data_IF_533240305059
#
_entry.id   IF_533240305059
#
_cell.length_a   1.000
_cell.length_b   1.000
_cell.length_c   1.000
_cell.angle_alpha   90.00
_cell.angle_beta   90.00
_cell.angle_gamma   90.00
#
_symmetry.space_group_name_H-M   'P 1'
#
loop_
_entity.id
_entity.type
_entity.pdbx_description
1 polymer ?
#
# COMPACT_ATOMS: atom_id res chain seq x y z
N UNK A 1 28.81 6.49 16.58
CA UNK A 1 28.08 6.01 15.54
C UNK A 1 26.35 5.65 16.46
N UNK A 2 25.61 7.45 16.22
CA UNK A 2 24.42 7.07 15.79
C UNK A 2 23.77 6.28 14.80
N UNK A 3 22.72 5.30 15.38
CA UNK A 3 22.06 4.44 14.15
C UNK A 3 20.99 5.86 13.55
N UNK A 4 21.40 6.15 12.69
CA UNK A 4 20.14 7.14 11.66
C UNK A 4 18.69 6.00 12.18
N UNK A 5 17.72 6.38 12.64
CA UNK A 5 16.55 5.84 12.23
C UNK A 5 16.43 5.71 10.50
N UNK A 6 16.16 4.02 10.18
CA UNK A 6 15.32 3.95 8.75
C UNK A 6 14.23 4.09 8.35
N UNK A 7 13.57 5.01 9.25
CA UNK A 7 12.24 5.48 9.07
C UNK A 7 11.69 5.54 7.22
N UNK A 8 10.97 5.19 6.36
CA UNK A 8 10.28 5.22 5.87
C UNK A 8 9.02 6.24 6.37
N UNK A 9 8.90 6.99 4.74
CA UNK A 9 7.79 8.04 5.56
C UNK A 9 6.32 7.63 4.68
N UNK A 10 5.20 8.65 4.96
CA UNK A 10 4.43 8.25 4.50
C UNK A 10 4.20 9.25 2.99
N UNK A 11 3.62 8.40 2.15
CA UNK A 11 3.87 9.36 0.95
C UNK A 11 2.70 9.31 0.68
N UNK A 12 2.03 10.04 -0.65
CA UNK A 12 0.73 10.18 -0.73
C UNK A 12 0.32 8.94 -1.92
N UNK A 13 -0.65 7.90 -1.22
CA UNK A 13 -0.88 6.67 -2.32
C UNK A 13 0.06 5.31 -1.95
N UNK A 14 1.10 5.97 -0.62
CA UNK A 14 2.57 5.09 -0.52
C UNK A 14 3.24 5.12 -0.22
N UNK A 15 4.97 4.96 0.16
CA UNK A 15 6.05 5.10 1.00
C UNK A 15 6.86 5.94 0.03
N UNK A 16 7.57 6.67 0.69
CA UNK A 16 9.24 6.94 0.72
C UNK A 16 10.35 6.02 1.00
N UNK A 17 11.52 6.27 0.50
CA UNK A 17 12.83 5.23 1.28
C UNK A 17 12.76 6.34 2.22
N UNK A 18 14.08 5.95 2.96
CA UNK A 18 14.58 6.81 4.41
C UNK A 18 15.07 7.93 3.79
N UNK A 19 15.88 7.69 2.65
CA UNK A 19 16.54 9.21 2.46
C UNK A 19 15.50 10.21 1.51
N UNK A 20 14.25 10.07 1.31
CA UNK A 20 13.55 10.87 0.50
C UNK A 20 13.83 11.09 -1.20
N UNK A 21 13.99 10.37 -1.85
CA UNK A 21 14.89 10.08 -3.00
C UNK A 21 13.97 9.68 -3.78
N UNK A 22 13.18 8.33 -3.63
CA UNK A 22 12.21 7.53 -3.76
C UNK A 22 11.03 7.40 -3.48
N UNK A 23 10.16 8.01 -4.04
CA UNK A 23 8.40 7.37 -3.97
C UNK A 23 8.20 6.70 -4.41
N UNK A 24 7.59 5.57 -3.95
CA UNK A 24 6.93 4.23 -4.04
C UNK A 24 5.59 4.15 -3.88
N UNK A 25 4.66 4.21 -5.16
CA UNK A 25 3.02 4.57 -5.07
C UNK A 25 2.43 3.17 -5.60
N UNK A 26 1.52 2.96 -4.66
CA UNK A 26 0.76 2.34 -5.32
C UNK A 26 -0.66 2.36 -6.13
N UNK A 27 -1.20 2.05 -7.14
CA UNK A 27 -2.08 1.86 -8.28
C UNK A 27 -2.76 0.79 -8.08
N UNK A 28 -4.17 1.18 -8.34
CA UNK A 28 -4.93 -0.08 -8.69
C UNK A 28 -4.92 -1.14 -9.44
N UNK A 29 -5.21 -2.25 -9.10
CA UNK A 29 -4.75 -2.93 -9.28
C UNK A 29 -3.59 -3.89 -8.98
N UNK A 30 -3.67 -3.20 -7.61
CA UNK A 30 -2.11 -3.78 -7.23
C UNK A 30 -0.79 -3.20 -8.12
N UNK A 31 -0.52 -2.49 -8.68
CA UNK A 31 0.64 -2.28 -9.11
C UNK A 31 1.64 -1.39 -8.27
N UNK A 32 2.61 -0.78 -8.58
CA UNK A 32 3.64 -0.31 -7.92
C UNK A 32 4.83 0.61 -8.90
N UNK A 33 4.87 1.78 -8.79
CA UNK A 33 5.33 3.05 -9.40
C UNK A 33 6.44 3.38 -8.38
N UNK A 34 7.99 3.33 -8.84
CA UNK A 34 9.07 4.15 -8.08
C UNK A 34 9.34 5.51 -8.74
N UNK A 35 9.63 6.29 -8.34
CA UNK A 35 8.74 7.91 -8.87
C UNK A 35 10.65 8.03 -8.07
N UNK A 36 11.58 9.06 -9.15
CA UNK A 36 12.52 9.76 -8.77
C UNK A 36 11.96 11.14 -8.09
N UNK A 37 12.02 11.70 -6.81
CA UNK A 37 11.13 12.64 -6.01
C UNK A 37 11.81 14.20 -6.73
N UNK A 38 13.32 13.91 -6.94
CA UNK A 38 13.84 15.10 -7.62
C UNK A 38 13.48 15.52 -8.94
N UNK A 39 13.22 14.73 -9.73
CA UNK A 39 13.08 14.92 -11.32
C UNK A 39 10.96 14.59 -11.47
N UNK A 40 10.42 13.96 -10.94
CA UNK A 40 9.39 13.15 -10.85
C UNK A 40 9.46 12.03 -11.54
N UNK A 41 10.73 11.53 -12.40
CA UNK A 41 10.75 10.53 -13.55
C UNK A 41 10.11 9.25 -12.76
N UNK A 42 9.39 8.20 -13.97
CA UNK A 42 9.53 6.99 -13.61
C UNK A 42 10.38 6.34 -13.36
N UNK A 43 10.99 5.41 -12.47
CA UNK A 43 12.33 4.53 -12.24
C UNK A 43 11.96 3.11 -12.77
N UNK A 44 10.68 2.71 -12.29
CA UNK A 44 9.99 1.33 -12.32
C UNK A 44 8.61 1.23 -12.31
N UNK A 45 8.26 -0.18 -12.75
CA UNK A 45 6.54 0.04 -12.62
C UNK A 45 6.41 -1.20 -12.56
N UNK A 46 5.70 -2.03 -11.63
CA UNK A 46 5.49 -3.66 -11.52
C UNK A 46 3.55 -3.67 -11.13
N UNK A 47 3.38 -4.47 -11.91
CA UNK A 47 1.88 -4.95 -11.81
C UNK A 47 1.95 -6.45 -11.21
N UNK A 48 1.06 -5.77 -9.94
CA UNK A 48 0.60 -7.12 -9.02
C UNK A 48 1.91 -7.43 -8.32
N UNK A 49 2.49 -6.22 -7.93
CA UNK A 49 3.11 -6.15 -6.73
C UNK A 49 2.61 -5.70 -5.47
N UNK A 50 1.51 -4.97 -5.47
CA UNK A 50 0.82 -5.10 -3.79
C UNK A 50 1.07 -3.85 -3.24
N UNK A 51 0.96 -3.76 -2.11
CA UNK A 51 0.88 -2.79 -1.35
C UNK A 51 2.31 -2.28 -0.75
N UNK A 52 3.13 -0.90 -0.85
CA UNK A 52 4.27 -0.95 -0.60
C UNK A 52 3.93 -0.92 1.75
N UNK A 53 4.78 -1.49 2.10
CA UNK A 53 4.78 -1.11 3.90
C UNK A 53 5.74 -0.44 4.12
N UNK A 54 7.24 -1.11 4.09
CA UNK A 54 8.37 0.00 4.63
C UNK A 54 9.31 -0.12 3.23
N UNK A 55 10.36 0.89 2.91
CA UNK A 55 11.20 0.98 2.19
C UNK A 55 12.71 1.47 2.62
N UNK A 56 13.29 0.67 2.11
CA UNK A 56 15.02 0.25 2.68
C UNK A 56 15.99 1.39 1.42
N UNK A 57 17.21 1.47 1.44
CA UNK A 57 17.85 2.09 -0.05
C UNK A 57 18.12 0.82 -0.29
N UNK A 58 17.75 -0.58 -0.42
CA UNK A 58 17.96 -1.92 -1.79
C UNK A 58 16.41 -2.45 -1.55
N UNK A 59 15.72 -2.44 -0.11
CA UNK A 59 14.48 -3.20 -0.55
C UNK A 59 13.03 -2.89 -0.22
N UNK A 60 12.29 -3.43 -0.90
CA UNK A 60 10.65 -2.60 -0.53
C UNK A 60 9.85 -4.30 0.09
N UNK A 61 9.49 -3.66 1.56
CA UNK A 61 8.68 -4.58 1.58
C UNK A 61 7.03 -4.48 1.07
N UNK A 62 6.61 -5.63 0.84
CA UNK A 62 5.17 -4.93 0.31
C UNK A 62 3.97 -6.28 0.82
N UNK A 63 2.82 -5.72 1.03
CA UNK A 63 1.93 -6.93 0.97
C UNK A 63 1.28 -7.31 -0.14
N UNK A 64 0.82 -8.23 -0.47
CA UNK A 64 0.21 -8.72 -2.19
C UNK A 64 -0.42 -9.98 -2.02
N UNK A 65 -1.81 -9.86 -2.23
CA UNK A 65 -2.66 -10.77 -2.78
C UNK A 65 -2.25 -12.02 -3.72
N UNK A 66 -1.72 -12.75 -3.62
CA UNK A 66 -2.12 -14.42 -4.34
C UNK A 66 -2.92 -15.27 -4.30
N UNK A 67 -3.82 -15.65 -4.95
CA UNK A 67 -4.76 -16.05 -4.73
C UNK A 67 -5.81 -15.68 -4.37
N UNK A 68 -6.17 -16.30 -3.63
CA UNK A 68 -7.10 -15.95 -1.91
C UNK A 68 -5.97 -15.72 -0.36
N UNK A 69 -4.94 -15.68 -1.03
CA UNK A 69 -4.22 -15.14 0.47
C UNK A 69 -3.36 -13.91 0.13
N UNK A 70 -3.04 -13.14 1.39
CA UNK A 70 -2.07 -12.07 1.61
C UNK A 70 -0.90 -12.51 2.07
N UNK A 71 -0.04 -12.21 1.40
CA UNK A 71 1.53 -12.76 1.28
C UNK A 71 2.50 -11.41 1.89
N UNK A 72 3.37 -11.24 2.39
CA UNK A 72 4.56 -10.60 2.35
C UNK A 72 5.77 -11.28 1.23
N UNK A 73 5.99 -10.33 0.46
CA UNK A 73 7.27 -10.16 -0.21
C UNK A 73 8.31 -8.90 -0.04
N UNK A 74 9.83 -9.39 -0.54
CA UNK A 74 10.71 -8.12 -0.61
C UNK A 74 11.12 -8.10 -2.28
N UNK A 75 10.80 -6.84 -2.23
CA UNK A 75 10.99 -6.41 -3.95
C UNK A 75 12.48 -5.86 -3.39
N UNK A 76 13.50 -5.72 -4.75
CA UNK A 76 14.87 -5.05 -4.79
C UNK A 76 13.92 -3.15 -5.32
N UNK A 77 14.48 -2.37 -4.02
CA UNK A 77 13.89 -0.83 -4.60
C UNK A 77 14.50 -0.14 -5.69
N UNK A 78 15.46 -0.75 -6.60
CA UNK A 78 16.01 0.17 -7.53
C UNK A 78 15.55 -0.32 -9.09
N UNK A 79 15.24 -1.75 -9.44
CA UNK A 79 14.32 -2.25 -10.17
C UNK A 79 12.74 -2.47 -9.95
N UNK A 80 12.60 -3.12 -9.15
CA UNK A 80 11.16 -3.68 -8.37
C UNK A 80 11.06 -5.20 -8.58
N UNK A 81 11.92 -5.38 -9.01
CA UNK A 81 12.47 -7.10 -8.95
C UNK A 81 12.14 -7.92 -7.17
N UNK A 82 11.52 -9.18 -7.79
CA UNK A 82 11.27 -9.74 -6.68
C UNK A 82 12.52 -10.57 -5.98
N UNK A 83 13.03 -10.08 -5.31
CA UNK A 83 14.32 -10.63 -4.26
C UNK A 83 13.81 -11.88 -3.48
N UNK A 84 12.77 -12.03 -2.55
CA UNK A 84 12.04 -12.71 -1.70
C UNK A 84 10.59 -12.96 -1.76
N UNK A 85 10.04 -14.02 -1.89
CA UNK A 85 8.45 -14.63 -1.14
C UNK A 85 8.95 -14.97 0.08
N UNK A 86 8.38 -14.18 1.45
CA UNK A 86 8.57 -14.36 2.37
C UNK A 86 7.55 -15.25 3.00
N UNK A 87 6.22 -15.24 2.40
CA UNK A 87 5.16 -16.34 2.19
C UNK A 87 3.93 -15.60 2.77
N UNK A 88 3.13 -16.46 3.39
CA UNK A 88 1.45 -15.92 3.76
C UNK A 88 1.61 -15.43 4.94
N UNK A 89 0.91 -14.14 5.26
CA UNK A 89 0.56 -13.58 6.12
C UNK A 89 -0.59 -14.65 7.33
N UNK A 90 -0.69 -14.28 8.37
CA UNK A 90 -1.23 -15.79 9.03
C UNK A 90 -2.50 -14.83 9.58
N UNK A 91 -3.26 -14.68 8.41
CA UNK A 91 -4.48 -13.61 8.61
C UNK A 91 -5.30 -14.85 8.37
N UNK A 92 -6.99 -14.76 8.50
CA UNK A 92 -8.06 -15.27 8.09
C UNK A 92 -8.31 -14.93 6.72
N UNK A 93 -8.85 -16.69 6.21
CA UNK A 93 -9.06 -16.49 4.98
C UNK A 93 -10.28 -15.85 4.05
N UNK A 94 -10.95 -15.23 4.68
CA UNK A 94 -11.74 -13.93 4.56
C UNK A 94 -11.36 -12.72 4.56
N UNK A 95 -10.37 -12.29 5.01
CA UNK A 95 -9.19 -11.45 5.12
C UNK A 95 -9.02 -10.63 4.18
N UNK A 96 -8.56 -12.07 2.79
CA UNK A 96 -7.95 -11.60 1.05
C UNK A 96 -9.01 -10.82 0.70
N UNK A 97 -10.72 -11.40 0.91
CA UNK A 97 -11.80 -11.23 -0.28
C UNK A 97 -11.87 -9.51 0.94
N UNK A 98 -11.45 -8.89 1.36
CA UNK A 98 -10.92 -7.39 2.03
C UNK A 98 -10.35 -6.60 1.90
N UNK A 99 -9.50 -7.27 0.99
CA UNK A 99 -8.13 -6.58 0.47
C UNK A 99 -8.54 -5.24 -0.51
N UNK A 100 -9.61 -5.27 -1.36
CA UNK A 100 -9.58 -4.10 -1.94
C UNK A 100 -10.96 -3.15 -1.74
N UNK A 101 -11.23 -3.02 -0.45
CA UNK A 101 -12.03 -2.61 0.68
C UNK A 101 -11.93 -1.75 1.23
N UNK A 102 -11.88 -0.26 0.79
CA UNK A 102 -11.47 0.62 1.92
C UNK A 102 -11.28 0.09 3.18
N UNK A 103 -10.63 0.17 3.62
CA UNK A 103 -10.47 0.08 5.66
C UNK A 103 -10.93 -1.45 5.92
N UNK A 104 -10.79 -2.42 4.94
CA UNK A 104 -11.47 -3.85 5.15
C UNK A 104 -10.17 -4.30 5.87
N UNK A 105 -9.05 -4.55 5.20
CA UNK A 105 -7.86 -4.61 5.60
C UNK A 105 -6.74 -3.25 5.30
N UNK A 106 -5.70 -3.38 6.76
CA UNK A 106 -4.61 -2.46 6.55
C UNK A 106 -3.44 -3.63 7.00
N UNK A 107 -2.41 -3.05 6.75
CA UNK A 107 -1.08 -3.57 7.11
C UNK A 107 -0.31 -2.12 7.24
N UNK A 108 0.49 -1.87 8.76
CA UNK A 108 1.87 -0.72 8.56
C UNK A 108 3.17 -1.83 8.91
N UNK A 109 4.29 -1.36 8.60
CA UNK A 109 5.45 -1.42 9.08
C UNK A 109 6.38 -0.65 9.83
N UNK A 110 6.91 -1.00 10.82
CA UNK A 110 7.95 -0.28 11.48
C UNK A 110 9.37 -0.95 11.53
N UNK A 111 10.11 -0.27 11.03
CA UNK A 111 11.47 -0.61 11.53
C UNK A 111 12.71 -0.98 12.37
N UNK A 112 12.76 -1.88 12.79
CA UNK A 112 13.89 -2.55 13.67
C UNK A 112 14.95 -3.23 13.83
N UNK A 113 15.98 -2.26 13.68
CA UNK A 113 17.36 -2.62 12.79
C UNK A 113 17.15 -3.32 11.25
N UNK A 114 17.82 -4.53 11.67
CA UNK A 114 17.76 -5.64 10.50
C UNK A 114 16.28 -5.95 10.23
N UNK A 115 15.16 -5.76 10.80
CA UNK A 115 14.13 -6.74 11.04
C UNK A 115 12.96 -5.40 11.04
N UNK A 116 11.88 -5.89 10.44
CA UNK A 116 10.47 -5.06 10.20
C UNK A 116 9.37 -5.93 11.01
N UNK A 117 8.65 -4.77 11.84
CA UNK A 117 7.66 -5.51 12.59
C UNK A 117 6.13 -5.26 12.08
N UNK A 118 5.93 -6.24 11.54
CA UNK A 118 4.21 -5.87 10.02
C UNK A 118 2.99 -5.70 11.55
N UNK A 119 2.16 -4.57 11.69
CA UNK A 119 1.05 -5.16 12.17
C UNK A 119 0.34 -5.07 11.25
N UNK A 120 -0.89 -6.10 11.49
CA UNK A 120 -1.94 -5.91 10.25
C UNK A 120 -3.25 -5.97 11.25
N UNK A 121 -4.48 -5.81 10.86
CA UNK A 121 -5.85 -5.66 10.93
C UNK A 121 -6.90 -6.23 9.93
N UNK A 122 -7.65 -6.75 10.23
CA UNK A 122 -8.63 -6.80 8.96
C UNK A 122 -10.04 -6.65 9.86
N UNK A 123 -11.36 -6.52 9.37
CA UNK A 123 -12.36 -6.67 9.68
C UNK A 123 -13.45 -6.83 8.52
N UNK A 124 -13.93 -7.70 8.93
CA UNK A 124 -15.33 -8.30 7.75
C UNK A 124 -16.68 -7.51 7.27
N UNK A 125 -16.34 -6.92 6.75
CA UNK A 125 -17.69 -5.93 5.89
C UNK A 125 -18.80 -6.23 4.99
N UNK A 126 -19.81 -5.58 5.52
CA UNK A 126 -20.77 -6.42 4.15
C UNK A 126 -21.02 -4.93 3.44
N UNK A 127 -21.08 -5.82 2.19
CA UNK A 127 -20.60 -5.26 1.18
C UNK A 127 -22.27 -4.48 -0.04
N UNK A 128 -23.17 -5.06 0.98
CA UNK A 128 -24.60 -5.00 0.14
C UNK A 128 -25.13 -6.04 -0.43
N UNK A 129 -26.32 -6.08 -1.78
CA UNK A 129 -26.82 -7.03 -2.22
C UNK A 129 -28.16 -7.18 -1.30
N UNK A 130 -28.62 -8.84 -1.75
CA UNK A 130 -29.71 -9.49 -1.53
C UNK A 130 -29.43 -9.04 0.32
N UNK A 131 -30.92 -9.28 0.90
CA UNK A 131 -31.00 -9.12 2.36
C UNK A 131 -29.91 -10.12 3.20
N UNK A 132 -28.67 -10.01 3.92
CA UNK A 132 -28.01 -10.89 4.34
C UNK A 132 -29.28 -11.71 5.16
N UNK A 133 -28.61 -13.17 5.27
CA UNK A 133 -29.03 -14.24 6.26
C UNK A 133 -28.71 -13.85 7.66
N UNK A 134 -28.92 -14.63 8.30
CA UNK A 134 -29.08 -14.49 9.94
C UNK A 134 -27.40 -14.91 10.39
N UNK A 135 -27.17 -15.69 9.61
CA UNK A 135 -25.95 -16.54 9.62
C UNK A 135 -24.55 -15.44 9.07
N UNK A 136 -24.56 -14.88 7.99
CA UNK A 136 -23.91 -13.70 7.21
C UNK A 136 -23.82 -12.26 8.90
N UNK A 137 -25.00 -11.80 8.48
CA UNK A 137 -24.99 -10.96 9.99
C UNK A 137 -24.47 -11.23 11.00
N UNK A 138 -23.96 -12.61 11.43
CA UNK A 138 -23.63 -13.06 12.89
C UNK A 138 -22.03 -12.85 12.65
N UNK A 139 -21.74 -12.99 11.71
CA UNK A 139 -20.10 -12.95 10.98
C UNK A 139 -19.48 -11.38 10.41
N UNK A 140 -20.52 -10.55 10.46
CA UNK A 140 -20.72 -8.69 9.78
C UNK A 140 -19.88 -8.73 11.24
N UNK A 141 -18.58 -7.44 10.80
CA UNK A 141 -17.98 -7.38 12.04
C UNK A 141 -17.36 -7.80 12.62
N UNK A 142 -16.86 -9.30 12.32
CA UNK A 142 -15.46 -10.01 12.32
C UNK A 142 -14.31 -9.45 12.63
N UNK A 143 -13.28 -8.99 13.70
CA UNK A 143 -12.17 -8.46 13.45
C UNK A 143 -11.31 -9.22 13.81
N UNK A 144 -10.18 -9.63 12.71
CA UNK A 144 -8.84 -10.38 13.47
C UNK A 144 -7.28 -9.41 13.29
N UNK A 145 -6.27 -9.27 13.73
CA UNK A 145 -5.76 -8.63 13.75
C UNK A 145 -4.18 -9.78 14.46
N UNK A 146 -2.92 -9.21 14.02
CA UNK A 146 -2.13 -9.69 14.33
C UNK A 146 -0.24 -9.37 14.01
N UNK A 147 0.64 -9.79 14.86
CA UNK A 147 2.23 -9.10 14.44
C UNK A 147 3.20 -9.60 14.28
N UNK A 148 3.63 -9.75 12.99
CA UNK A 148 4.74 -10.40 12.78
C UNK A 148 6.11 -9.90 12.37
N UNK A 149 7.10 -10.17 13.03
CA UNK A 149 8.75 -9.90 12.69
C UNK A 149 9.10 -10.41 11.33
N UNK A 150 9.73 -9.71 10.54
CA UNK A 150 10.21 -9.98 9.35
C UNK A 150 11.53 -9.92 9.34
N UNK A 151 12.72 -10.50 9.15
CA UNK A 151 14.57 -10.13 8.85
C UNK A 151 14.10 -9.76 7.33
N UNK A 152 14.84 -8.73 7.39
CA UNK A 152 14.37 -8.02 5.75
C UNK A 152 16.21 -8.74 4.84
N UNK A 153 16.85 -9.48 5.42
CA UNK A 153 18.03 -10.27 4.92
C UNK A 153 17.67 -11.15 4.30
N UNK A 154 17.09 -12.00 5.30
CA UNK A 154 16.66 -13.13 4.71
C UNK A 154 15.31 -13.81 4.31
N UNK A 155 14.22 -12.96 4.89
CA UNK A 155 12.81 -12.93 4.64
C UNK A 155 12.37 -13.75 5.27
N UNK A 156 13.25 -14.12 6.98
CA UNK A 156 12.26 -15.06 7.67
C UNK A 156 11.03 -14.42 8.04
N UNK A 157 9.72 -14.95 8.55
CA UNK A 157 9.07 -14.42 9.00
C UNK A 157 8.70 -15.50 10.07
N UNK A 158 8.24 -13.99 11.78
CA UNK A 158 8.45 -14.77 13.03
C UNK A 158 6.80 -14.20 13.53
N UNK A 159 5.88 -14.89 14.03
CA UNK A 159 4.55 -14.89 14.33
C UNK A 159 4.93 -13.97 15.98
N UNK A 160 4.38 -12.79 16.13
CA UNK A 160 4.51 -12.20 17.51
C UNK A 160 2.95 -13.08 18.49
N UNK A 161 3.12 -13.59 19.65
CA UNK A 161 1.88 -13.50 20.24
C UNK A 161 1.61 -12.18 21.27
N UNK A 162 0.66 -12.02 20.77
CA UNK A 162 0.06 -11.30 22.18
C UNK A 162 0.10 -9.93 21.98
N UNK A 163 0.51 -9.37 21.00
CA UNK A 163 1.05 -8.10 20.44
C UNK A 163 -0.08 -7.36 20.12
N UNK A 164 -0.74 -6.48 20.92
CA UNK A 164 -1.51 -5.67 20.11
C UNK A 164 -1.30 -4.88 18.90
N UNK A 165 -2.00 -4.64 17.97
CA UNK A 165 -2.27 -3.97 16.99
C UNK A 165 -2.31 -2.38 16.90
N UNK A 166 -2.56 -2.59 17.81
CA UNK A 166 -2.90 -0.91 18.07
C UNK A 166 -1.52 -0.39 18.27
N UNK A 167 -0.57 -1.05 18.86
CA UNK A 167 0.50 -0.34 19.74
C UNK A 167 1.20 -0.03 19.07
N UNK A 168 1.40 -0.57 17.82
CA UNK A 168 2.37 0.29 16.42
C UNK A 168 1.87 1.87 16.10
N UNK A 169 1.34 2.42 16.65
CA UNK A 169 1.04 3.81 16.16
C UNK A 169 0.23 3.99 15.10
N UNK A 170 -0.79 3.35 14.98
CA UNK A 170 -1.77 3.06 13.44
C UNK A 170 -2.52 4.41 13.68
N UNK A 171 -1.78 5.48 13.39
CA UNK A 171 -2.17 6.74 12.72
C UNK A 171 -3.22 6.52 12.20
N UNK A 172 -4.84 6.58 12.75
CA UNK A 172 -6.11 6.64 12.14
C UNK A 172 -5.66 5.96 10.44
N UNK A 173 -5.84 5.08 10.42
CA UNK A 173 -5.69 4.39 9.17
C UNK A 173 -6.62 4.42 8.11
N UNK A 174 -7.56 5.29 8.11
CA UNK A 174 -8.90 5.98 7.26
C UNK A 174 -7.93 6.30 6.27
N UNK A 175 -8.62 5.48 5.16
CA UNK A 175 -8.62 5.32 3.86
C UNK A 175 -8.49 6.63 3.30
N UNK A 176 -8.14 7.50 3.69
CA UNK A 176 -7.76 8.74 2.85
C UNK A 176 -6.40 8.62 2.81
N UNK A 177 -5.89 7.83 2.10
CA UNK A 177 -4.56 8.43 1.01
C UNK A 177 -4.23 9.38 1.34
N UNK A 178 -2.78 10.00 2.43
CA UNK A 178 -2.68 11.31 2.64
C UNK A 178 -2.48 11.92 1.16
N UNK A 179 -3.73 12.72 0.30
CA UNK A 179 -3.50 13.26 -0.89
C UNK A 179 -2.28 14.65 -1.13
N UNK A 180 -2.04 14.97 0.10
CA UNK A 180 -0.88 15.88 0.53
C UNK A 180 -0.08 15.35 1.45
N UNK A 181 1.19 15.17 1.14
CA UNK A 181 2.45 14.78 2.31
C UNK A 181 3.38 16.31 2.19
N UNK A 182 4.19 16.66 3.01
CA UNK A 182 5.19 17.38 2.87
C UNK A 182 6.78 16.93 3.72
N UNK A 183 7.50 16.81 2.83
CA UNK A 183 8.84 15.81 2.42
C UNK A 183 9.92 17.14 2.30
N UNK A 184 11.00 17.19 2.89
CA UNK A 184 12.13 18.00 2.52
C UNK A 184 12.01 19.59 1.95
N UNK A 185 10.67 20.07 2.12
CA UNK A 185 10.59 21.33 2.11
C UNK A 185 9.73 21.42 1.13
N UNK A 186 9.04 20.10 0.09
CA UNK A 186 7.95 20.16 -1.11
C UNK A 186 7.10 19.08 -0.40
N UNK A 187 5.74 19.85 -1.09
CA UNK A 187 4.65 19.46 -1.03
C UNK A 187 3.84 18.26 -2.23
N UNK A 188 4.20 16.75 -1.78
CA UNK A 188 3.47 16.01 -3.02
C UNK A 188 2.09 15.54 -2.87
N UNK A 189 1.02 15.98 -4.00
CA UNK A 189 0.05 15.66 -4.17
C UNK A 189 -0.74 14.29 -4.93
N UNK A 190 -1.90 13.54 -4.10
CA UNK A 190 -1.52 12.44 -5.88
C UNK A 190 -3.57 12.89 -5.97
N UNK A 191 -3.49 13.32 -7.13
CA UNK A 191 -4.81 13.39 -7.81
C UNK A 191 -5.53 12.34 -8.99
N UNK A 192 -6.72 12.19 -8.09
CA UNK A 192 -7.29 11.04 -9.21
C UNK A 192 -8.46 11.67 -10.33
N UNK A 193 -8.09 12.05 -11.07
CA UNK A 193 -9.43 12.59 -12.31
C UNK A 193 -10.34 11.70 -13.11
N UNK A 194 -11.05 11.20 -12.87
CA UNK A 194 -11.86 10.42 -14.00
C UNK A 194 -12.45 11.39 -15.30
N UNK A 195 -12.09 10.96 -16.11
CA UNK A 195 -12.93 11.11 -17.73
C UNK A 195 -14.12 10.73 -18.25
N UNK A 196 -14.77 11.62 -19.44
CA UNK A 196 -16.25 11.19 -19.76
C UNK A 196 -16.38 9.64 -20.47
N UNK A 197 -15.25 9.28 -20.74
CA UNK A 197 -14.45 8.05 -21.75
C UNK A 197 -14.93 7.00 -20.66
N UNK A 198 -14.39 7.13 -19.25
CA UNK A 198 -14.23 5.63 -18.35
C UNK A 198 -12.79 5.83 -17.98
N UNK A 199 -11.98 6.07 -18.66
CA UNK A 199 -10.51 6.50 -18.05
C UNK A 199 -10.39 7.18 -17.05
N UNK A 200 -9.69 6.50 -15.76
CA UNK A 200 -9.07 7.71 -14.48
C UNK A 200 -7.45 7.77 -15.21
N UNK A 201 -7.37 9.08 -14.68
CA UNK A 201 -5.85 9.45 -14.84
C UNK A 201 -5.65 9.95 -13.44
N UNK A 202 -4.44 8.89 -12.61
CA UNK A 202 -3.90 9.12 -11.85
C UNK A 202 -2.68 10.01 -12.38
N UNK A 203 -2.50 11.40 -11.34
CA UNK A 203 -1.25 12.26 -11.77
C UNK A 203 -0.78 12.64 -10.07
N UNK A 204 0.19 12.58 -9.86
CA UNK A 204 1.69 12.70 -9.13
C UNK A 204 2.18 14.38 -8.94
N UNK A 205 1.67 15.56 -8.76
CA UNK A 205 2.46 16.69 -8.24
C UNK A 205 3.51 16.93 -7.40
N UNK A 206 4.14 17.36 -7.48
CA UNK A 206 5.40 18.13 -6.43
C UNK A 206 5.79 19.52 -6.46
N UNK A 207 5.14 20.49 -5.61
CA UNK A 207 5.37 21.68 -5.29
C UNK A 207 6.22 22.22 -4.39
N UNK A 208 7.31 23.25 -4.09
CA UNK A 208 7.27 24.00 -2.49
C UNK A 208 6.27 24.13 -2.24
N UNK A 209 6.65 24.22 -0.76
CA UNK A 209 5.81 24.72 0.02
C UNK A 209 5.06 26.35 0.40
N UNK A 210 3.78 26.48 -0.33
CA UNK A 210 3.37 27.72 -0.49
C UNK A 210 3.98 28.46 -1.93
N UNK A 211 3.94 27.54 -3.09
CA UNK A 211 4.44 27.56 -4.63
C UNK A 211 2.86 27.17 -4.89
N UNK A 212 2.46 27.94 -5.61
CA UNK A 212 1.40 27.89 -6.70
C UNK A 212 1.56 26.96 -7.92
N UNK A 213 2.90 27.27 -8.62
CA UNK A 213 3.18 25.93 -9.64
C UNK A 213 4.09 25.15 -9.14
N UNK A 214 3.60 23.98 -9.77
CA UNK A 214 4.29 22.88 -9.64
C UNK A 214 5.92 22.75 -10.39
N UNK A 215 6.73 21.93 -9.23
CA UNK A 215 7.83 21.77 -10.00
C UNK A 215 8.11 20.81 -10.99
N UNK A 216 6.92 19.99 -10.79
CA UNK A 216 6.96 18.98 -11.94
C UNK A 216 5.36 18.11 -11.80
N UNK A 217 5.06 17.31 -12.77
CA UNK A 217 3.77 16.67 -12.73
C UNK A 217 4.22 15.20 -13.48
N UNK A 218 3.78 14.17 -12.93
CA UNK A 218 3.95 13.10 -13.52
C UNK A 218 2.75 12.35 -13.80
N UNK A 219 2.12 11.76 -14.61
CA UNK A 219 0.91 10.47 -14.99
C UNK A 219 1.39 9.28 -14.54
N UNK A 220 0.94 9.12 -13.81
CA UNK A 220 0.92 7.64 -12.99
C UNK A 220 0.04 6.49 -13.52
N UNK A 221 -0.98 6.44 -14.00
CA UNK A 221 -2.23 6.01 -14.65
C UNK A 221 -3.11 6.76 -15.96
N UNK A 222 -3.45 5.74 -16.63
CA UNK A 222 -4.18 6.26 -17.37
C UNK A 222 -5.05 4.95 -18.22
N UNK A 223 -5.59 4.00 -17.33
CA UNK A 223 -6.25 3.18 -17.61
C UNK A 223 -7.73 3.92 -17.73
N UNK A 224 -8.00 3.00 -19.17
CA UNK A 224 -9.63 3.11 -19.30
C UNK A 224 -10.18 1.97 -18.67
N UNK A 225 -11.48 2.19 -18.14
CA UNK A 225 -12.27 1.42 -17.83
C UNK A 225 -12.41 0.33 -18.82
N UNK A 226 -12.22 -0.43 -19.19
CA UNK A 226 -12.86 -1.62 -20.20
C UNK A 226 -14.29 -1.42 -19.89
N UNK A 227 -15.10 -0.60 -20.62
CA UNK A 227 -16.50 -0.98 -20.36
C UNK A 227 -16.76 -2.39 -20.32
N UNK A 228 -17.65 -2.66 -19.25
CA UNK A 228 -18.32 -3.94 -19.69
C UNK A 228 -18.99 -4.30 -20.66
N UNK A 229 -19.12 -4.92 -21.76
CA UNK A 229 -20.32 -5.10 -22.68
C UNK A 229 -21.54 -5.24 -21.90
N UNK A 230 -22.51 -4.42 -22.43
CA UNK A 230 -23.55 -4.55 -21.25
C UNK A 230 -24.18 -5.46 -21.63
N UNK A 231 -24.95 -6.19 -20.82
CA UNK A 231 -25.87 -7.78 -20.82
C UNK A 231 -26.37 -7.65 -21.85
N UNK A 232 -25.77 -9.37 -23.27
CA UNK A 232 -27.20 -9.36 -23.96
C UNK A 232 -28.28 -9.44 -23.10
N UNK A 233 -29.68 -8.83 -24.27
CA UNK A 233 -31.44 -9.01 -23.99
C UNK A 233 -31.27 -10.53 -24.11
N UNK A 234 -32.00 -11.45 -23.22
CA UNK A 234 -32.44 -12.31 -23.74
C UNK A 234 -34.08 -11.99 -24.18
#
# INVERSE_FOLDING_TARGET
>A
MSIMALDSRAFPGGITDAAGNTGFVNLPGDEIVAIDLATGDTRWRVAGAGRPLLATDSALLVVRRQQRRLELALLDAMNGDVRNDIGPLPVPDWAADEWDTSGGFVAVAQPQGSQSQVAWRAVKRYHGGAAPTAEVLSGVGDEAGGTVLVDLDTGQMHALQDVDPSTLGGAELGERAQRTTSTGGRVYQLDSKPFSDGTTVVTLTASREGDEVPLWETVLDRRGTRRRPPPLRQ
#
